data_IF_545137385279
#
_entry.id   IF_545137385279
#
_cell.length_a   1.000
_cell.length_b   1.000
_cell.length_c   1.000
_cell.angle_alpha   90.00
_cell.angle_beta   90.00
_cell.angle_gamma   90.00
#
_symmetry.space_group_name_H-M   'P 1'
#
loop_
_entity.id
_entity.type
_entity.pdbx_description
1 polymer ?
#
# COMPACT_ATOMS: atom_id res chain seq x y z
N UNK A 1 -41.34 2.12 36.73
CA UNK A 1 -40.13 2.13 35.51
C UNK A 1 -38.94 1.65 36.81
N UNK A 2 -38.78 2.53 38.07
CA UNK A 2 -37.54 2.06 38.56
C UNK A 2 -37.76 0.50 39.51
N UNK A 3 -38.92 0.21 39.60
CA UNK A 3 -38.92 -0.66 40.61
C UNK A 3 -38.89 -2.12 39.29
N UNK A 4 -39.31 -2.17 38.53
CA UNK A 4 -39.39 -3.40 37.38
C UNK A 4 -38.11 -4.23 37.19
N UNK A 5 -37.06 -2.72 37.36
CA UNK A 5 -35.41 -2.94 36.79
C UNK A 5 -35.01 -3.60 37.77
N UNK A 6 -35.26 -3.19 39.07
CA UNK A 6 -35.12 -4.02 40.54
C UNK A 6 -35.51 -5.61 41.00
N UNK A 7 -36.64 -5.36 40.53
CA UNK A 7 -37.24 -6.82 40.45
C UNK A 7 -36.64 -7.85 39.44
N UNK A 8 -36.25 -7.28 38.04
CA UNK A 8 -35.53 -8.06 37.20
C UNK A 8 -33.98 -8.44 37.51
N UNK A 9 -33.60 -7.11 38.89
CA UNK A 9 -32.23 -7.51 39.31
C UNK A 9 -32.00 -8.54 40.30
N UNK A 10 -33.43 -8.48 41.06
CA UNK A 10 -33.38 -9.64 42.20
C UNK A 10 -33.65 -11.01 41.57
N UNK A 11 -34.51 -11.06 40.56
CA UNK A 11 -34.79 -12.37 40.29
C UNK A 11 -33.79 -13.06 39.43
N UNK A 12 -32.37 -12.32 38.67
CA UNK A 12 -31.34 -12.70 38.48
C UNK A 12 -30.23 -13.09 39.07
N UNK A 13 -30.19 -12.47 40.37
CA UNK A 13 -29.47 -12.52 41.73
C UNK A 13 -29.80 -13.98 42.32
N UNK A 14 -31.16 -14.06 42.08
CA UNK A 14 -31.83 -15.62 42.53
C UNK A 14 -31.01 -16.23 41.54
N UNK A 15 -31.19 -16.82 40.60
CA UNK A 15 -30.80 -17.49 39.71
C UNK A 15 -29.37 -17.62 39.37
N UNK A 16 -28.44 -17.07 39.84
CA UNK A 16 -27.22 -16.90 39.84
C UNK A 16 -26.39 -17.71 41.02
N UNK A 17 -27.28 -17.51 42.05
CA UNK A 17 -26.82 -18.35 43.17
C UNK A 17 -26.98 -20.27 43.42
N UNK A 18 -28.25 -20.34 42.44
CA UNK A 18 -29.00 -21.79 42.56
C UNK A 18 -27.91 -22.80 41.63
N UNK A 19 -27.96 -22.15 40.22
CA UNK A 19 -27.81 -23.12 39.14
C UNK A 19 -26.42 -22.80 38.16
N UNK A 20 -25.39 -23.33 38.42
CA UNK A 20 -23.75 -23.08 38.09
C UNK A 20 -24.12 -22.87 36.19
N UNK A 21 -24.90 -23.26 35.75
CA UNK A 21 -25.44 -23.46 34.30
C UNK A 21 -25.46 -22.08 33.98
N UNK A 22 -26.10 -21.31 34.52
CA UNK A 22 -26.69 -20.13 34.46
C UNK A 22 -25.84 -18.85 34.44
N UNK A 23 -24.54 -19.18 35.50
CA UNK A 23 -23.42 -18.35 35.57
C UNK A 23 -22.46 -18.40 34.26
N UNK A 24 -22.58 -20.05 34.23
CA UNK A 24 -21.18 -19.99 32.47
C UNK A 24 -22.39 -19.26 31.89
N UNK A 25 -24.01 -19.44 31.24
CA UNK A 25 -23.80 -18.82 30.06
C UNK A 25 -23.91 -17.17 30.00
N UNK A 26 -23.76 -16.58 31.42
CA UNK A 26 -24.17 -15.27 31.38
C UNK A 26 -22.29 -14.86 31.09
N UNK A 27 -21.83 -15.62 31.60
CA UNK A 27 -20.12 -15.04 31.48
C UNK A 27 -19.88 -15.62 29.51
N UNK A 28 -20.63 -16.31 29.01
CA UNK A 28 -20.74 -16.24 27.61
C UNK A 28 -21.04 -14.90 26.74
N UNK A 29 -21.95 -14.91 27.49
CA UNK A 29 -22.74 -13.55 26.67
C UNK A 29 -22.28 -11.81 26.99
N UNK A 30 -21.37 -12.22 28.20
CA UNK A 30 -20.55 -11.28 28.52
C UNK A 30 -18.59 -10.93 27.68
N UNK A 31 -18.58 -12.37 27.06
CA UNK A 31 -17.46 -12.39 26.63
C UNK A 31 -17.79 -12.67 24.82
N UNK A 32 -19.12 -12.32 24.63
CA UNK A 32 -19.41 -12.21 22.77
C UNK A 32 -19.67 -10.90 22.72
N UNK A 33 -19.79 -10.14 24.04
CA UNK A 33 -20.26 -8.41 24.01
C UNK A 33 -19.06 -8.22 23.79
N UNK A 34 -17.86 -8.44 24.88
CA UNK A 34 -16.22 -7.57 25.14
C UNK A 34 -15.96 -8.07 23.73
N UNK A 35 -15.73 -8.83 22.90
CA UNK A 35 -15.01 -9.29 21.49
C UNK A 35 -15.71 -8.70 20.37
N UNK A 36 -17.31 -8.47 20.56
CA UNK A 36 -17.98 -7.52 19.64
C UNK A 36 -17.40 -6.34 19.49
N UNK A 37 -17.44 -5.86 20.98
CA UNK A 37 -17.16 -4.73 21.25
C UNK A 37 -15.88 -4.30 20.39
N UNK A 38 -15.13 -5.06 21.07
CA UNK A 38 -13.31 -4.79 20.92
C UNK A 38 -13.10 -5.03 18.94
N UNK A 39 -13.93 -6.13 18.69
CA UNK A 39 -13.47 -6.18 16.84
C UNK A 39 -14.36 -4.74 16.07
N UNK A 40 -15.19 -4.22 16.74
CA UNK A 40 -16.12 -2.78 16.50
C UNK A 40 -15.54 -1.90 16.61
N UNK A 41 -14.79 -1.51 17.94
CA UNK A 41 -13.86 -0.54 17.96
C UNK A 41 -12.59 -0.67 17.15
N UNK A 42 -11.88 -1.66 17.03
CA UNK A 42 -10.48 -2.06 16.19
C UNK A 42 -11.44 -0.95 14.62
N UNK A 43 -12.53 -1.81 14.19
CA UNK A 43 -13.36 -1.41 13.03
C UNK A 43 -13.27 0.11 12.72
N UNK A 44 -13.62 0.85 13.46
CA UNK A 44 -13.95 2.17 13.88
C UNK A 44 -12.10 2.88 13.50
N UNK A 45 -11.33 2.63 14.24
CA UNK A 45 -10.12 3.00 14.61
C UNK A 45 -9.68 2.80 12.90
N UNK A 46 -9.81 1.63 12.95
CA UNK A 46 -8.72 1.43 11.76
C UNK A 46 -9.46 1.79 10.12
N UNK A 47 -10.82 2.31 10.09
CA UNK A 47 -11.35 2.95 9.23
C UNK A 47 -11.15 4.09 8.72
N UNK A 48 -11.09 5.07 9.69
CA UNK A 48 -10.64 6.24 9.63
C UNK A 48 -9.38 6.11 9.26
N UNK A 49 -8.02 5.41 8.77
CA UNK A 49 -6.96 5.27 8.23
C UNK A 49 -6.88 5.17 6.91
N UNK A 50 -8.39 4.22 6.44
CA UNK A 50 -8.86 3.51 4.89
C UNK A 50 -9.32 4.65 4.44
N UNK A 51 -10.01 5.76 4.96
CA UNK A 51 -10.71 7.01 4.02
C UNK A 51 -9.48 7.76 3.27
N UNK A 52 -8.40 7.54 4.45
CA UNK A 52 -7.25 8.88 3.62
C UNK A 52 -6.66 8.01 2.82
N UNK A 53 -6.87 6.79 2.16
CA UNK A 53 -5.96 6.55 1.25
C UNK A 53 -7.35 6.68 0.17
N UNK A 54 -8.45 6.16 0.24
CA UNK A 54 -9.68 6.78 -1.40
C UNK A 54 -9.72 8.35 -1.37
N UNK A 55 -9.20 8.92 -0.54
CA UNK A 55 -9.69 10.34 -0.51
C UNK A 55 -8.12 11.08 -1.83
N UNK A 56 -6.93 10.04 -1.91
CA UNK A 56 -6.37 10.20 -2.98
C UNK A 56 -6.17 9.41 -4.04
N UNK A 57 -7.14 9.74 -4.60
CA UNK A 57 -7.31 8.91 -6.35
C UNK A 57 -8.38 10.02 -6.72
N UNK A 58 -8.86 11.14 -6.35
CA UNK A 58 -9.32 11.77 -7.39
C UNK A 58 -9.27 13.34 -7.35
N UNK A 59 -8.18 13.83 -7.36
CA UNK A 59 -7.46 14.99 -7.51
C UNK A 59 -6.83 15.74 -8.82
N UNK A 60 -6.82 15.23 -9.67
CA UNK A 60 -6.81 15.37 -11.30
C UNK A 60 -7.85 15.66 -12.06
N UNK A 61 -8.97 16.34 -11.38
CA UNK A 61 -10.40 16.71 -12.39
C UNK A 61 -10.53 17.98 -11.76
N UNK A 62 -9.40 19.23 -11.10
CA UNK A 62 -9.75 20.57 -10.70
C UNK A 62 -8.51 21.23 -10.80
N UNK A 63 -7.70 20.96 -11.84
CA UNK A 63 -6.84 22.29 -12.44
C UNK A 63 -7.55 22.17 -14.43
N UNK A 64 -9.08 22.82 -14.39
CA UNK A 64 -9.18 23.87 -15.06
C UNK A 64 -9.05 25.17 -14.48
N UNK A 65 -7.99 25.48 -14.69
CA UNK A 65 -7.76 26.75 -14.39
C UNK A 65 -7.27 27.32 -16.19
N UNK A 66 -7.87 27.33 -17.03
CA UNK A 66 -7.62 28.01 -18.53
C UNK A 66 -6.93 29.00 -18.26
N UNK A 67 -5.79 29.38 -18.57
CA UNK A 67 -4.83 30.08 -18.98
C UNK A 67 -3.08 29.51 -19.68
N UNK A 68 -3.30 29.59 -20.80
CA UNK A 68 -2.32 29.76 -21.89
C UNK A 68 -1.06 29.06 -21.45
N UNK A 69 -1.05 27.39 -21.57
CA UNK A 69 0.05 26.82 -21.91
C UNK A 69 0.30 26.78 -23.52
N UNK A 70 0.51 27.12 -24.37
CA UNK A 70 1.16 26.19 -25.63
C UNK A 70 2.34 25.25 -24.95
N UNK A 71 1.75 24.45 -24.94
CA UNK A 71 1.87 23.17 -24.38
C UNK A 71 2.17 22.71 -25.59
N UNK A 72 3.16 22.84 -26.30
CA UNK A 72 3.75 21.63 -27.48
C UNK A 72 3.66 20.30 -27.12
N UNK A 73 2.09 19.28 -27.30
CA UNK A 73 2.82 17.99 -27.12
C UNK A 73 3.71 17.63 -27.50
N UNK A 74 4.13 17.01 -26.69
CA UNK A 74 5.89 16.60 -26.18
C UNK A 74 5.51 15.17 -27.54
N UNK A 75 6.12 15.42 -28.54
CA UNK A 75 6.22 13.86 -29.51
C UNK A 75 7.12 13.19 -29.04
N UNK A 76 6.24 12.31 -28.59
CA UNK A 76 6.93 10.63 -27.76
C UNK A 76 7.48 10.06 -29.02
N UNK A 77 8.97 9.69 -29.49
CA UNK A 77 9.03 8.10 -30.49
C UNK A 77 10.07 7.23 -29.57
N UNK A 78 9.80 6.22 -29.92
CA UNK A 78 10.61 4.92 -29.50
C UNK A 78 12.22 5.23 -30.22
N UNK A 79 13.18 4.91 -28.85
CA UNK A 79 14.62 4.90 -29.48
C UNK A 79 14.66 3.86 -29.51
N UNK A 80 15.83 4.14 -30.82
CA UNK A 80 16.43 2.95 -31.65
C UNK A 80 16.79 1.79 -31.00
N UNK A 81 17.59 2.19 -30.02
CA UNK A 81 18.36 0.95 -28.97
C UNK A 81 17.31 0.09 -28.09
N UNK A 82 16.24 0.38 -27.19
CA UNK A 82 15.86 0.07 -26.37
C UNK A 82 14.44 0.11 -26.63
N UNK A 83 13.99 0.80 -27.64
CA UNK A 83 11.93 1.08 -27.22
C UNK A 83 11.55 1.56 -26.47
N UNK A 84 12.05 2.53 -25.61
CA UNK A 84 12.12 2.78 -24.68
C UNK A 84 11.21 4.68 -25.21
N UNK A 85 10.00 4.96 -25.26
CA UNK A 85 9.43 6.37 -25.75
C UNK A 85 10.23 7.47 -25.00
N UNK A 86 10.49 8.54 -25.46
CA UNK A 86 11.23 9.64 -24.99
C UNK A 86 10.96 11.01 -25.98
N UNK A 87 11.40 12.07 -25.73
CA UNK A 87 11.00 13.29 -26.65
C UNK A 87 12.31 12.61 -27.68
N UNK A 88 11.56 13.69 -28.88
CA UNK A 88 12.29 13.43 -30.19
C UNK A 88 13.43 13.85 -30.18
N UNK A 89 14.35 15.21 -29.34
CA UNK A 89 15.01 15.22 -29.32
C UNK A 89 16.50 14.46 -28.16
N UNK A 90 16.04 13.43 -27.23
CA UNK A 90 16.19 13.01 -26.59
C UNK A 90 16.31 11.23 -27.14
N UNK A 91 15.99 10.55 -28.53
CA UNK A 91 15.17 9.51 -28.72
C UNK A 91 16.87 9.06 -29.43
N UNK A 92 17.71 9.41 -29.99
CA UNK A 92 18.78 8.71 -30.76
C UNK A 92 20.15 9.40 -30.76
N UNK A 93 20.53 10.13 -29.19
CA UNK A 93 22.08 9.93 -28.97
C UNK A 93 22.90 8.80 -29.56
N UNK A 94 24.05 9.65 -30.21
CA UNK A 94 25.68 8.37 -30.95
C UNK A 94 25.60 7.36 -29.64
N UNK A 95 25.28 6.33 -30.05
CA UNK A 95 25.72 5.41 -28.82
C UNK A 95 26.87 5.73 -28.01
N UNK A 96 27.36 5.53 -26.87
CA UNK A 96 28.64 5.39 -25.92
C UNK A 96 28.77 4.29 -25.54
N UNK A 97 29.85 3.16 -26.16
CA UNK A 97 30.36 1.96 -26.25
C UNK A 97 31.23 1.52 -24.79
N UNK A 98 31.10 1.39 -23.99
CA UNK A 98 32.58 1.35 -22.70
C UNK A 98 32.54 -0.10 -22.21
N UNK A 99 33.57 -0.71 -22.09
CA UNK A 99 34.29 -1.83 -21.74
C UNK A 99 34.48 -1.76 -20.22
N UNK A 100 33.29 -2.79 -19.39
CA UNK A 100 33.49 -2.57 -17.79
C UNK A 100 33.95 -4.10 -17.08
N UNK A 101 34.83 -3.44 -16.16
CA UNK A 101 35.38 -4.81 -15.53
C UNK A 101 34.47 -5.56 -14.78
N UNK A 102 33.85 -6.68 -14.54
CA UNK A 102 33.34 -7.30 -14.06
C UNK A 102 33.74 -8.69 -12.70
N UNK A 103 35.02 -8.39 -12.69
CA UNK A 103 35.92 -9.32 -11.75
C UNK A 103 34.85 -8.66 -10.41
N UNK A 104 35.00 -10.08 -9.50
CA UNK A 104 34.42 -9.90 -8.10
C UNK A 104 35.05 -8.39 -6.56
N UNK A 105 36.38 -8.07 -7.30
CA UNK A 105 36.37 -6.92 -6.44
C UNK A 105 35.85 -5.96 -6.98
N UNK A 106 35.56 -5.45 -8.35
CA UNK A 106 34.91 -4.42 -8.69
C UNK A 106 33.75 -4.08 -8.67
N UNK A 107 33.46 -5.00 -7.85
CA UNK A 107 31.88 -4.88 -7.96
C UNK A 107 31.65 -3.72 -6.27
N UNK A 108 30.59 -2.71 -6.29
CA UNK A 108 29.30 -2.59 -7.52
C UNK A 108 29.93 -1.93 -8.56
N UNK A 109 29.70 -1.83 -10.05
CA UNK A 109 30.66 -1.00 -10.81
C UNK A 109 29.03 0.36 -10.72
N UNK A 110 29.86 1.60 -10.95
CA UNK A 110 28.77 2.95 -11.00
C UNK A 110 28.63 3.23 -12.52
N UNK A 111 27.11 3.56 -12.48
CA UNK A 111 26.65 4.25 -13.40
C UNK A 111 25.97 2.78 -14.37
N UNK A 112 26.14 1.88 -14.22
CA UNK A 112 25.59 0.71 -14.48
C UNK A 112 24.09 1.28 -14.57
N UNK A 113 23.60 1.57 -14.11
CA UNK A 113 21.91 2.06 -13.89
C UNK A 113 21.35 3.01 -14.97
N UNK A 114 22.45 3.56 -15.28
CA UNK A 114 22.27 4.43 -16.45
C UNK A 114 22.62 4.26 -17.85
N UNK A 115 22.90 2.75 -17.75
CA UNK A 115 23.43 2.34 -19.26
C UNK A 115 21.83 2.04 -20.45
N UNK A 116 21.41 2.18 -21.31
CA UNK A 116 20.21 1.44 -21.81
C UNK A 116 20.49 0.15 -22.33
N UNK A 117 21.91 -0.69 -22.03
CA UNK A 117 22.45 -1.94 -22.88
C UNK A 117 23.24 -2.42 -22.27
N UNK A 118 23.05 -3.38 -21.47
CA UNK A 118 24.39 -4.09 -21.16
C UNK A 118 24.89 -5.37 -21.82
N UNK A 119 25.82 -5.74 -21.93
CA UNK A 119 26.51 -7.12 -22.83
C UNK A 119 27.33 -7.67 -21.89
N UNK A 120 26.92 -8.86 -21.32
CA UNK A 120 27.90 -9.55 -20.46
C UNK A 120 28.58 -10.67 -21.83
N UNK A 121 29.53 -10.98 -21.72
CA UNK A 121 30.36 -11.84 -22.76
C UNK A 121 31.60 -12.43 -21.92
N UNK A 122 31.93 -13.62 -22.05
CA UNK A 122 33.53 -13.54 -21.18
C UNK A 122 34.25 -13.36 -21.88
N UNK A 123 35.70 -12.76 -20.78
CA UNK A 123 37.21 -12.15 -21.70
C UNK A 123 37.72 -13.15 -20.89
N UNK A 124 37.81 -12.78 -19.49
CA UNK A 124 39.35 -13.69 -19.23
C UNK A 124 38.76 -14.60 -18.08
N UNK A 125 39.38 -15.98 -18.53
CA UNK A 125 39.38 -17.00 -17.59
C UNK A 125 37.60 -17.72 -17.03
N UNK A 126 36.74 -17.38 -17.07
CA UNK A 126 35.54 -17.92 -16.87
C UNK A 126 34.55 -16.66 -16.41
N UNK A 127 35.23 -15.36 -16.54
CA UNK A 127 34.51 -14.65 -16.43
C UNK A 127 34.70 -13.64 -17.10
#
# INVERSE_FOLDING_TARGET
MKDSIRDFLWKVKEGLTKNKSVLISLGVILLIIAVGGAVWLGASVFSGKLNDWDANKNTNDSILGNENANESAVNLVPRRIDGVLVPEDESNFYPAAIIIENLTASRPQSGLDQAQLVYEALAEGGI
#
